data_IF_245391701303
#
_entry.id   IF_245391701303
#
_cell.length_a   1.000
_cell.length_b   1.000
_cell.length_c   1.000
_cell.angle_alpha   90.00
_cell.angle_beta   90.00
_cell.angle_gamma   90.00
#
_symmetry.space_group_name_H-M   'P 1'
#
loop_
_entity.id
_entity.type
_entity.pdbx_description
1 polymer ?
#
# COMPACT_ATOMS: atom_id res chain seq x y z
N UNK A 1 31.32 59.80 -7.27
CA UNK A 1 31.63 60.87 -6.68
C UNK A 1 30.94 62.11 -6.53
N UNK A 2 31.67 62.35 -4.53
CA UNK A 2 31.30 63.44 -4.09
C UNK A 2 29.85 62.78 -3.14
N UNK A 3 30.89 62.07 -2.18
CA UNK A 3 31.55 63.20 -0.60
C UNK A 3 30.72 63.28 0.12
N UNK A 4 31.13 62.94 1.14
CA UNK A 4 30.82 62.83 2.77
C UNK A 4 30.63 63.97 3.01
N UNK A 5 29.61 64.99 3.97
CA UNK A 5 29.86 65.67 4.84
C UNK A 5 29.34 65.28 6.22
N UNK A 6 30.48 65.48 6.87
CA UNK A 6 29.97 65.34 8.24
C UNK A 6 29.89 66.75 8.88
N UNK A 7 28.73 66.78 10.24
CA UNK A 7 28.99 67.63 11.46
C UNK A 7 28.33 67.59 12.79
N UNK A 8 29.43 66.98 13.06
CA UNK A 8 29.16 66.86 14.41
C UNK A 8 28.80 68.20 15.36
N UNK A 9 27.95 67.66 16.13
CA UNK A 9 27.46 69.00 17.15
C UNK A 9 27.18 68.34 18.82
N UNK A 10 27.84 68.14 20.19
CA UNK A 10 27.61 68.60 21.22
C UNK A 10 26.40 67.66 22.02
N UNK A 11 27.38 66.85 22.75
CA UNK A 11 26.59 66.07 24.14
C UNK A 11 26.48 67.67 25.29
N UNK A 12 25.11 67.14 25.67
CA UNK A 12 24.52 67.95 26.98
C UNK A 12 24.63 66.88 28.11
N UNK A 13 25.32 67.31 29.29
CA UNK A 13 25.14 65.99 30.26
C UNK A 13 23.67 66.66 31.41
N UNK A 14 22.91 65.33 31.54
CA UNK A 14 22.37 65.72 33.09
C UNK A 14 22.31 64.41 33.27
N UNK A 15 22.27 64.08 34.99
CA UNK A 15 22.54 63.28 35.64
C UNK A 15 20.79 62.84 36.18
N UNK A 16 20.71 61.22 36.93
CA UNK A 16 20.34 60.37 37.27
C UNK A 16 18.98 60.72 37.41
N UNK A 17 18.00 59.73 37.44
CA UNK A 17 17.16 58.96 38.25
C UNK A 17 16.93 57.34 37.64
N UNK A 18 17.24 56.16 38.39
CA UNK A 18 16.99 55.29 37.30
C UNK A 18 15.01 54.33 37.46
N UNK A 19 14.75 54.18 36.19
CA UNK A 19 14.24 52.75 36.40
C UNK A 19 14.21 51.83 35.23
N UNK A 20 14.90 50.34 35.86
CA UNK A 20 15.00 49.12 35.09
C UNK A 20 14.05 49.38 34.48
N UNK A 21 13.81 49.38 33.25
CA UNK A 21 13.46 48.60 32.49
C UNK A 21 14.78 48.27 31.39
N UNK A 22 14.63 47.09 31.30
CA UNK A 22 16.03 46.11 30.57
C UNK A 22 15.15 45.79 29.38
N UNK A 23 15.71 46.42 27.95
CA UNK A 23 15.34 46.75 26.91
C UNK A 23 15.88 45.06 26.51
N UNK A 24 14.82 44.51 25.89
CA UNK A 24 14.71 43.37 25.41
C UNK A 24 15.42 43.23 24.49
N UNK A 25 17.31 43.82 24.22
CA UNK A 25 17.64 43.71 22.59
C UNK A 25 17.66 42.11 22.27
N UNK A 26 16.99 41.25 22.27
CA UNK A 26 17.01 40.07 21.62
C UNK A 26 16.25 39.54 20.23
N UNK A 27 15.10 40.64 20.32
CA UNK A 27 14.22 39.90 19.18
C UNK A 27 15.21 40.55 17.82
N UNK A 28 15.95 39.86 17.30
CA UNK A 28 16.68 39.53 15.80
C UNK A 28 14.56 39.57 15.12
N UNK A 29 14.93 40.55 13.88
CA UNK A 29 13.77 40.33 12.75
C UNK A 29 13.12 38.92 12.07
N UNK A 30 14.29 38.20 12.24
CA UNK A 30 14.29 36.79 11.92
C UNK A 30 15.38 35.64 12.78
N UNK A 31 14.78 34.92 13.20
CA UNK A 31 15.46 33.71 13.57
C UNK A 31 15.35 32.64 12.87
N UNK A 32 16.80 32.04 12.25
CA UNK A 32 16.60 30.34 12.22
C UNK A 32 16.77 29.81 13.16
N UNK A 33 15.30 29.19 13.70
CA UNK A 33 15.29 28.56 15.32
C UNK A 33 15.24 27.16 14.44
N UNK A 34 15.03 26.48 13.64
CA UNK A 34 15.42 25.09 13.06
C UNK A 34 16.34 24.75 12.82
N UNK A 35 17.20 23.78 13.84
CA UNK A 35 18.69 22.96 13.47
C UNK A 35 18.14 21.77 12.25
N UNK A 36 17.33 21.87 11.30
CA UNK A 36 17.00 21.07 9.91
C UNK A 36 15.85 21.86 8.99
N UNK A 37 16.48 21.74 7.78
CA UNK A 37 15.67 21.70 6.53
C UNK A 37 14.94 23.23 6.36
N UNK A 38 14.74 24.29 7.06
CA UNK A 38 14.64 25.87 7.13
C UNK A 38 13.81 26.60 5.95
N UNK A 39 13.81 26.99 5.40
CA UNK A 39 12.91 27.45 4.06
C UNK A 39 12.67 26.04 2.79
N UNK A 40 11.23 26.25 2.13
CA UNK A 40 11.46 24.74 1.01
C UNK A 40 11.29 25.59 0.16
N UNK A 41 11.80 24.97 -1.01
CA UNK A 41 11.25 25.40 -2.27
C UNK A 41 9.63 25.50 -2.76
N UNK A 42 8.76 26.49 -2.82
CA UNK A 42 7.62 26.75 -3.51
C UNK A 42 7.70 25.89 -4.50
N UNK A 43 8.72 25.98 -6.00
CA UNK A 43 8.75 25.53 -7.05
C UNK A 43 8.28 23.82 -6.75
N UNK A 44 9.32 23.09 -5.98
CA UNK A 44 9.18 22.08 -5.51
C UNK A 44 8.02 21.24 -5.94
N UNK A 45 7.46 21.66 -3.82
CA UNK A 45 6.10 21.31 -3.76
C UNK A 45 4.70 21.82 -5.35
N UNK A 46 4.92 22.82 -5.91
CA UNK A 46 4.31 22.96 -7.11
C UNK A 46 4.46 21.53 -8.28
N UNK A 47 5.42 21.60 -8.40
CA UNK A 47 6.17 20.20 -9.31
C UNK A 47 5.95 18.84 -9.02
N UNK A 48 5.95 18.79 -7.26
CA UNK A 48 5.58 17.34 -6.94
C UNK A 48 3.52 17.11 -6.98
N UNK A 49 3.07 18.41 -6.84
CA UNK A 49 1.55 18.34 -6.31
C UNK A 49 1.01 18.04 -7.96
N UNK A 50 1.03 18.66 -9.33
CA UNK A 50 0.77 18.57 -10.68
C UNK A 50 1.74 17.17 -11.27
N UNK A 51 2.41 16.93 -10.87
CA UNK A 51 3.14 15.35 -11.24
C UNK A 51 2.09 14.21 -10.78
N UNK A 52 0.69 14.41 -9.45
CA UNK A 52 -0.25 13.21 -9.25
C UNK A 52 -1.28 13.57 -10.16
N UNK A 53 -1.89 12.60 -10.67
CA UNK A 53 -3.13 11.81 -11.41
C UNK A 53 -3.82 10.95 -10.67
N UNK A 54 -4.82 10.99 -11.22
CA UNK A 54 -5.99 10.37 -10.72
C UNK A 54 -5.88 9.41 -12.09
N UNK A 55 -6.14 7.68 -11.72
CA UNK A 55 -5.72 6.82 -12.58
C UNK A 55 -7.08 5.72 -12.72
N UNK A 56 -7.29 5.85 -13.70
CA UNK A 56 -8.88 4.70 -14.15
C UNK A 56 -9.13 4.56 -15.07
N UNK A 57 -9.82 2.97 -15.28
CA UNK A 57 -10.06 2.42 -16.82
C UNK A 57 -11.41 2.80 -17.20
N UNK A 58 -11.21 3.40 -18.42
CA UNK A 58 -12.30 4.12 -19.09
C UNK A 58 -13.51 2.85 -20.11
N UNK A 59 -13.51 1.45 -19.81
CA UNK A 59 -13.86 0.54 -20.89
C UNK A 59 -14.52 -0.67 -19.75
N UNK A 60 -14.40 -0.82 -18.73
CA UNK A 60 -14.40 -2.62 -17.53
C UNK A 60 -15.93 -1.43 -16.75
N UNK A 61 -16.52 -2.18 -16.17
CA UNK A 61 -18.03 -1.90 -15.78
C UNK A 61 -17.17 -2.09 -14.24
N UNK A 62 -15.95 -2.95 -13.55
CA UNK A 62 -15.45 -2.61 -13.15
C UNK A 62 -14.43 -1.58 -12.70
N UNK A 63 -15.07 -0.80 -11.70
CA UNK A 63 -14.22 0.67 -11.54
C UNK A 63 -13.26 0.39 -10.72
N UNK A 64 -12.07 0.13 -11.38
CA UNK A 64 -10.71 0.24 -11.02
C UNK A 64 -9.71 1.69 -11.24
N UNK A 65 -9.70 2.20 -9.95
CA UNK A 65 -9.41 3.40 -10.15
C UNK A 65 -8.39 3.28 -8.84
N UNK A 66 -7.20 4.44 -8.62
CA UNK A 66 -6.08 4.73 -8.06
C UNK A 66 -5.81 6.63 -8.38
N UNK A 67 -4.53 6.43 -7.47
CA UNK A 67 -3.40 7.38 -7.45
C UNK A 67 -2.82 7.00 -8.16
N UNK A 68 -1.36 7.72 -9.23
CA UNK A 68 -0.57 7.64 -9.27
C UNK A 68 0.20 8.52 -9.82
N UNK A 69 1.19 8.83 -10.48
CA UNK A 69 2.28 9.79 -10.47
C UNK A 69 3.11 10.15 -11.73
N UNK A 70 3.73 11.17 -12.34
CA UNK A 70 4.45 11.70 -13.28
C UNK A 70 5.99 11.25 -12.99
N UNK A 71 6.65 10.40 -13.33
CA UNK A 71 8.36 10.46 -13.00
C UNK A 71 9.09 10.37 -13.88
N UNK A 72 10.54 10.66 -13.87
CA UNK A 72 11.70 10.11 -13.93
C UNK A 72 12.02 9.38 -13.22
N UNK A 73 12.62 8.45 -14.27
CA UNK A 73 13.79 7.20 -13.11
C UNK A 73 14.56 6.76 -14.39
N UNK A 74 15.58 6.44 -13.24
CA UNK A 74 16.94 6.01 -14.81
C UNK A 74 17.21 4.68 -14.47
N UNK A 75 17.14 4.13 -15.09
CA UNK A 75 17.41 2.77 -15.21
C UNK A 75 18.09 1.86 -16.60
N UNK A 76 18.83 1.12 -16.01
CA UNK A 76 20.13 0.92 -16.40
C UNK A 76 21.03 2.15 -17.00
N UNK A 77 21.32 3.58 -16.82
CA UNK A 77 21.80 4.27 -17.21
C UNK A 77 21.29 5.38 -18.18
N UNK A 78 19.74 4.90 -18.46
CA UNK A 78 18.99 5.48 -19.10
C UNK A 78 17.93 6.21 -18.57
N UNK A 79 17.69 7.26 -18.95
CA UNK A 79 16.38 8.24 -18.45
C UNK A 79 14.99 7.45 -19.10
N UNK A 80 14.09 7.60 -18.34
CA UNK A 80 12.62 7.16 -18.74
C UNK A 80 11.88 7.68 -17.89
N UNK A 81 10.90 8.68 -18.29
CA UNK A 81 9.34 9.40 -18.22
C UNK A 81 8.61 8.20 -18.24
N UNK A 82 7.87 8.36 -16.97
CA UNK A 82 6.42 6.85 -16.60
C UNK A 82 5.73 7.49 -15.91
N UNK A 83 4.72 6.76 -15.81
CA UNK A 83 3.54 6.67 -14.84
C UNK A 83 3.81 5.87 -13.87
N UNK A 84 3.77 6.18 -12.33
CA UNK A 84 3.97 5.27 -11.49
C UNK A 84 2.48 5.21 -10.41
N UNK A 85 2.60 3.66 -10.13
CA UNK A 85 1.30 3.28 -9.27
C UNK A 85 1.30 2.05 -9.15
N UNK A 86 0.38 1.56 -7.90
CA UNK A 86 0.31 -0.08 -7.48
C UNK A 86 -0.01 -0.49 -8.27
N UNK A 87 0.73 -2.74 -8.25
CA UNK A 87 0.21 -3.30 -9.27
C UNK A 87 -1.14 -3.83 -8.84
N UNK A 88 -2.05 -3.56 -7.66
CA UNK A 88 -2.95 -3.96 -7.34
C UNK A 88 -4.44 -2.88 -7.87
N UNK A 89 -3.53 -1.49 -8.29
CA UNK A 89 -4.15 -0.99 -9.76
C UNK A 89 -4.46 -1.41 -10.90
N UNK A 90 -2.87 -1.32 -11.04
CA UNK A 90 -2.65 -1.53 -12.49
C UNK A 90 -1.98 -2.74 -12.41
N UNK A 91 -2.13 -4.15 -12.36
CA UNK A 91 -1.73 -6.03 -12.42
C UNK A 91 -1.49 -6.51 -13.96
N UNK A 92 -1.34 -6.07 -14.86
CA UNK A 92 -0.95 -6.46 -16.23
C UNK A 92 -1.12 -5.36 -17.28
N UNK A 93 -0.79 -5.99 -18.24
CA UNK A 93 -0.55 -5.05 -19.17
C UNK A 93 -2.00 -4.19 -20.47
N UNK A 94 -3.01 -5.11 -20.11
CA UNK A 94 -3.99 -4.97 -20.49
C UNK A 94 -5.12 -4.18 -19.86
N UNK A 95 -5.05 -4.38 -18.77
CA UNK A 95 -5.50 -3.36 -17.81
C UNK A 95 -4.84 -1.62 -18.08
N UNK A 96 -3.29 -2.28 -18.15
CA UNK A 96 -2.98 -0.85 -18.17
C UNK A 96 -3.34 0.13 -19.56
N UNK A 97 -3.51 -0.97 -20.72
CA UNK A 97 -3.59 -0.10 -21.93
C UNK A 97 -5.17 0.43 -22.09
N UNK A 98 -5.89 -0.38 -21.08
CA UNK A 98 -7.41 0.35 -20.88
C UNK A 98 -7.11 1.51 -20.05
N UNK A 99 -6.28 1.94 -19.31
CA UNK A 99 -6.34 2.93 -18.08
C UNK A 99 -5.86 4.17 -18.83
N UNK A 100 -6.75 5.15 -17.99
CA UNK A 100 -6.10 6.76 -18.35
C UNK A 100 -5.83 7.68 -16.80
N UNK A 101 -4.33 8.02 -17.37
CA UNK A 101 -4.07 8.87 -16.19
C UNK A 101 -4.68 10.62 -16.53
N UNK A 102 -5.50 10.78 -15.65
CA UNK A 102 -5.78 12.16 -15.34
C UNK A 102 -5.24 13.24 -14.36
N UNK A 103 -4.64 14.55 -14.96
CA UNK A 103 -3.48 15.42 -14.15
C UNK A 103 -4.94 16.46 -14.01
N UNK A 104 -4.13 17.35 -13.36
CA UNK A 104 -4.84 18.62 -12.75
C UNK A 104 -6.45 18.60 -12.47
N UNK A 105 -6.84 17.00 -11.97
CA UNK A 105 -7.96 17.25 -11.29
C UNK A 105 -8.34 17.39 -9.74
N UNK A 106 -8.50 19.05 -10.25
CA UNK A 106 -8.84 19.55 -8.90
C UNK A 106 -9.65 20.51 -9.10
N UNK A 107 -10.40 20.75 -8.08
CA UNK A 107 -12.13 21.44 -8.07
C UNK A 107 -12.60 21.30 -8.46
N UNK A 108 -13.46 22.13 -9.31
CA UNK A 108 -14.38 22.28 -10.21
C UNK A 108 -13.80 21.72 -12.33
N UNK A 109 -12.49 22.07 -12.31
CA UNK A 109 -11.64 21.73 -13.72
C UNK A 109 -11.73 20.00 -14.18
N UNK A 110 -12.05 19.56 -15.10
CA UNK A 110 -12.18 18.33 -15.59
C UNK A 110 -11.14 17.69 -15.85
N UNK A 111 -9.95 18.31 -15.41
CA UNK A 111 -8.81 17.58 -15.69
C UNK A 111 -7.52 17.35 -17.09
N UNK A 112 -7.03 16.84 -17.00
CA UNK A 112 -6.25 16.57 -18.37
C UNK A 112 -5.77 15.41 -18.73
N UNK A 113 -6.66 14.24 -19.56
CA UNK A 113 -6.45 12.98 -19.71
C UNK A 113 -5.51 12.27 -20.61
N UNK A 114 -4.30 11.53 -20.15
CA UNK A 114 -3.90 10.56 -21.24
C UNK A 114 -4.01 9.72 -21.14
N UNK A 115 -3.58 8.57 -21.89
CA UNK A 115 -3.90 7.08 -21.99
C UNK A 115 -2.68 6.46 -21.90
N UNK A 116 -2.44 5.41 -21.05
CA UNK A 116 -0.82 4.63 -20.72
C UNK A 116 -0.83 4.19 -21.60
N UNK A 117 0.57 4.19 -21.59
CA UNK A 117 1.47 3.08 -23.07
C UNK A 117 2.19 1.82 -22.51
N UNK A 118 1.42 0.82 -22.15
CA UNK A 118 2.44 -0.42 -21.55
C UNK A 118 3.01 -0.98 -22.97
N UNK A 119 2.86 -0.86 -24.10
CA UNK A 119 3.80 -1.13 -25.01
C UNK A 119 5.10 -0.48 -24.84
N UNK A 120 5.15 0.73 -24.65
CA UNK A 120 6.13 1.57 -24.65
C UNK A 120 7.26 1.01 -23.06
N UNK A 121 6.63 0.47 -22.01
CA UNK A 121 7.19 0.03 -20.69
C UNK A 121 6.05 0.03 -20.36
N UNK A 122 6.68 -1.32 -19.40
CA UNK A 122 5.84 -2.51 -18.44
C UNK A 122 6.62 -3.06 -17.50
N UNK A 123 7.00 -2.48 -15.93
CA UNK A 123 7.35 -3.17 -15.04
C UNK A 123 6.37 -3.34 -13.65
N UNK A 124 6.03 -4.31 -13.11
CA UNK A 124 5.05 -4.63 -11.82
C UNK A 124 5.84 -5.67 -11.37
N UNK A 125 5.25 -5.22 -9.71
CA UNK A 125 5.92 -6.24 -8.90
C UNK A 125 4.95 -6.29 -7.59
N UNK A 126 4.31 -7.48 -7.55
CA UNK A 126 2.48 -7.60 -6.54
C UNK A 126 3.39 -7.63 -4.83
N UNK A 127 4.46 -7.95 -4.70
CA UNK A 127 4.85 -7.90 -3.10
C UNK A 127 4.98 -6.84 -2.79
N UNK A 128 6.16 -5.80 -3.88
CA UNK A 128 6.00 -4.30 -3.62
C UNK A 128 5.16 -3.54 -3.74
N UNK A 129 4.42 -4.21 -4.38
CA UNK A 129 3.31 -3.46 -4.88
C UNK A 129 3.16 -2.37 -5.52
N UNK A 130 4.04 -2.50 -6.74
CA UNK A 130 4.09 -1.48 -7.70
C UNK A 130 4.04 -1.74 -9.24
N UNK A 131 3.72 -0.93 -9.89
CA UNK A 131 3.89 -1.04 -11.45
C UNK A 131 4.48 0.72 -12.01
N UNK A 132 4.99 0.19 -13.29
CA UNK A 132 6.20 1.26 -14.15
C UNK A 132 5.30 1.03 -15.29
N UNK A 133 4.56 2.47 -15.73
CA UNK A 133 4.17 1.99 -17.05
C UNK A 133 4.59 3.32 -18.19
N UNK A 134 5.22 3.00 -19.12
CA UNK A 134 5.09 3.94 -20.33
C UNK A 134 3.92 4.58 -20.81
N UNK A 135 4.20 6.00 -20.94
CA UNK A 135 3.01 7.36 -21.17
C UNK A 135 3.63 8.15 -22.72
N UNK A 136 2.91 9.15 -22.73
CA UNK A 136 3.29 10.15 -24.15
C UNK A 136 3.79 11.21 -23.37
N UNK A 137 4.78 11.56 -22.58
CA UNK A 137 5.80 12.26 -21.62
C UNK A 137 5.63 13.65 -23.00
N UNK A 138 5.70 13.76 -23.72
CA UNK A 138 5.83 14.96 -24.80
C UNK A 138 4.81 16.08 -24.06
N UNK A 139 3.69 15.02 -24.48
CA UNK A 139 2.39 15.76 -23.79
C UNK A 139 2.09 16.15 -22.55
N UNK A 140 2.37 15.25 -21.62
CA UNK A 140 2.43 15.41 -20.44
C UNK A 140 3.05 16.44 -19.93
N UNK A 141 4.40 17.40 -20.24
CA UNK A 141 5.69 18.15 -19.90
C UNK A 141 4.65 19.19 -21.04
N UNK A 142 4.84 19.35 -21.98
CA UNK A 142 4.80 20.67 -22.76
C UNK A 142 3.33 20.56 -23.22
N UNK A 143 2.22 20.27 -23.44
CA UNK A 143 0.93 20.42 -23.09
C UNK A 143 0.06 20.57 -21.75
N UNK A 144 0.46 20.05 -21.19
CA UNK A 144 -0.16 19.85 -19.59
C UNK A 144 0.92 20.63 -18.91
N UNK A 145 1.94 20.93 -18.77
CA UNK A 145 2.49 21.74 -18.33
C UNK A 145 3.23 21.28 -17.01
N UNK A 146 3.53 19.63 -16.71
CA UNK A 146 4.01 19.35 -15.84
C UNK A 146 5.33 18.26 -15.70
N UNK A 147 5.98 18.85 -14.71
CA UNK A 147 7.38 18.14 -15.42
C UNK A 147 7.03 16.93 -13.77
N UNK A 148 8.35 15.94 -14.21
CA UNK A 148 7.79 14.71 -13.94
C UNK A 148 8.72 14.82 -12.29
N UNK A 149 8.69 13.93 -11.22
CA UNK A 149 9.18 14.06 -10.00
C UNK A 149 10.41 12.93 -9.69
N UNK A 150 11.27 13.21 -9.65
CA UNK A 150 12.82 12.34 -9.71
C UNK A 150 12.36 11.08 -8.53
N UNK A 151 12.28 10.12 -9.70
CA UNK A 151 12.25 8.30 -8.63
C UNK A 151 13.66 7.72 -8.20
N UNK A 152 14.65 8.35 -7.30
CA UNK A 152 15.64 8.17 -6.99
C UNK A 152 15.80 7.48 -5.74
N UNK A 153 16.55 7.54 -5.08
CA UNK A 153 16.69 6.80 -4.04
C UNK A 153 16.29 7.72 -2.95
N UNK A 154 16.25 7.24 -1.94
CA UNK A 154 15.18 8.49 -1.03
C UNK A 154 16.67 8.95 0.27
N UNK A 155 16.70 10.66 0.04
CA UNK A 155 17.62 10.67 1.57
C UNK A 155 17.30 10.15 2.85
N UNK A 156 18.48 9.54 3.67
CA UNK A 156 18.21 9.50 4.85
C UNK A 156 17.04 10.06 5.77
N UNK A 157 15.96 9.50 6.07
CA UNK A 157 15.15 9.90 6.80
C UNK A 157 15.11 9.13 8.61
N UNK A 158 14.33 9.62 9.22
CA UNK A 158 14.24 9.82 10.69
C UNK A 158 12.70 9.29 10.75
N UNK A 159 12.14 8.73 11.92
CA UNK A 159 10.88 8.77 12.79
C UNK A 159 10.28 9.77 13.24
N UNK A 160 9.46 10.63 13.61
CA UNK A 160 9.38 11.69 13.51
C UNK A 160 9.06 12.71 12.59
N UNK A 161 9.90 12.72 11.18
CA UNK A 161 10.23 13.41 9.68
C UNK A 161 8.37 13.69 9.49
N UNK A 162 8.42 15.17 8.88
CA UNK A 162 7.15 15.25 8.15
C UNK A 162 7.05 14.76 6.71
N UNK A 163 5.92 14.53 6.66
CA UNK A 163 5.47 13.46 4.99
C UNK A 163 4.28 14.00 4.31
N UNK A 164 3.87 14.66 3.48
CA UNK A 164 2.82 15.01 2.41
C UNK A 164 2.53 13.78 1.46
N UNK A 165 1.19 13.93 1.41
CA UNK A 165 0.84 12.98 0.33
C UNK A 165 -0.40 13.52 -0.27
N UNK A 166 0.03 13.24 -1.66
CA UNK A 166 -0.91 14.05 -2.81
C UNK A 166 -1.59 12.56 -3.36
N UNK A 167 -2.61 13.17 -3.43
CA UNK A 167 -4.19 11.69 -3.54
C UNK A 167 -4.96 12.22 -4.15
N UNK A 168 -6.18 10.87 -4.44
CA UNK A 168 -6.97 10.94 -5.13
C UNK A 168 -8.30 10.37 -4.37
N UNK A 169 -8.47 10.51 -2.98
CA UNK A 169 -9.66 9.58 -2.29
C UNK A 169 -10.45 9.41 -2.37
N UNK A 170 -11.19 8.34 -2.76
CA UNK A 170 -12.68 7.83 -3.38
C UNK A 170 -12.47 8.07 -4.47
N UNK A 171 -10.89 8.35 -5.72
CA UNK A 171 -11.24 8.78 -6.73
C UNK A 171 -11.83 10.36 -7.43
N UNK A 172 -11.73 10.75 -6.51
CA UNK A 172 -12.11 12.10 -6.32
C UNK A 172 -10.93 13.13 -6.55
N UNK A 173 -11.70 14.73 -6.69
CA UNK A 173 -10.35 15.68 -6.97
C UNK A 173 -9.05 15.44 -5.58
N UNK A 174 -8.66 15.78 -6.33
CA UNK A 174 -6.72 15.33 -5.40
C UNK A 174 -7.00 16.45 -3.98
N UNK A 175 -6.57 15.38 -2.97
CA UNK A 175 -6.35 16.36 -1.63
C UNK A 175 -4.70 15.59 -1.34
N UNK A 176 -4.72 16.43 -0.03
CA UNK A 176 -3.54 16.04 0.60
C UNK A 176 -3.59 15.78 2.07
N UNK A 177 -2.58 15.01 2.43
CA UNK A 177 -2.32 14.56 3.69
C UNK A 177 -1.16 15.20 4.55
N UNK A 178 -1.12 15.16 5.48
CA UNK A 178 0.27 15.88 6.33
C UNK A 178 0.14 14.70 7.72
N UNK A 179 1.84 14.03 7.76
CA UNK A 179 1.66 13.77 8.83
C UNK A 179 3.22 13.38 9.17
N UNK A 180 3.79 12.60 10.51
CA UNK A 180 5.08 12.30 10.54
C UNK A 180 5.17 10.72 10.27
N UNK A 181 6.72 10.20 9.94
CA UNK A 181 7.02 8.97 9.59
C UNK A 181 6.50 8.12 11.13
N UNK A 182 5.64 7.87 11.54
CA UNK A 182 5.42 6.44 12.47
C UNK A 182 6.78 5.24 12.78
N UNK A 183 7.23 4.78 11.74
CA UNK A 183 8.57 3.83 11.58
C UNK A 183 9.11 3.02 10.00
N UNK A 184 10.39 3.26 10.24
CA UNK A 184 10.93 2.74 9.56
C UNK A 184 11.09 1.65 9.09
N UNK A 185 10.75 0.55 8.24
CA UNK A 185 10.92 -0.58 8.30
C UNK A 185 11.24 -1.65 6.93
N UNK A 186 12.41 -1.34 6.06
CA UNK A 186 12.25 -1.88 4.74
C UNK A 186 11.74 -3.24 4.71
N UNK A 187 10.62 -3.39 3.43
CA UNK A 187 11.02 -2.34 2.72
C UNK A 187 10.09 -0.90 2.64
N UNK A 188 9.69 -1.27 3.63
CA UNK A 188 8.34 -0.04 4.13
C UNK A 188 8.67 0.99 4.88
N UNK A 189 8.29 2.52 5.05
CA UNK A 189 7.82 3.51 5.27
C UNK A 189 6.28 3.52 6.34
N UNK A 190 5.89 4.00 7.29
CA UNK A 190 4.87 3.50 7.81
C UNK A 190 4.43 4.90 8.84
N UNK A 191 3.72 5.45 8.62
CA UNK A 191 2.69 6.41 8.94
C UNK A 191 1.26 6.50 9.60
N UNK A 192 0.67 7.24 10.36
CA UNK A 192 -0.52 7.50 10.41
C UNK A 192 -1.48 8.52 9.48
N UNK A 193 -0.73 9.05 8.29
CA UNK A 193 -1.62 10.18 7.07
C UNK A 193 -2.91 9.47 6.93
N UNK A 194 -4.06 10.14 6.64
CA UNK A 194 -5.48 9.72 6.51
C UNK A 194 -5.39 9.50 4.86
N UNK A 195 -5.61 8.24 4.57
CA UNK A 195 -5.73 7.80 2.84
C UNK A 195 -7.33 7.15 2.98
N UNK A 196 -7.72 7.17 1.64
CA UNK A 196 -8.94 6.48 1.94
C UNK A 196 -8.96 5.37 0.44
N UNK A 197 -9.64 4.63 0.28
CA UNK A 197 -10.20 3.58 -1.00
C UNK A 197 -9.62 4.61 -2.28
N UNK A 198 -9.01 4.17 -3.19
CA UNK A 198 -7.77 5.31 -4.53
C UNK A 198 -6.85 6.07 -4.13
N UNK A 199 -6.54 5.68 -3.03
CA UNK A 199 -5.35 6.77 -2.36
C UNK A 199 -3.99 5.88 -2.95
N UNK A 200 -3.99 4.52 -3.17
CA UNK A 200 -3.06 3.58 -3.34
C UNK A 200 -2.33 4.24 -5.05
N UNK A 201 -1.05 4.10 -4.63
CA UNK A 201 -0.29 4.83 -6.10
C UNK A 201 0.22 6.59 -5.58
N UNK A 202 -0.78 6.82 -4.47
CA UNK A 202 0.08 8.48 -4.18
C UNK A 202 1.45 8.13 -3.63
N UNK A 203 1.96 9.20 -4.31
CA UNK A 203 3.05 9.91 -3.67
C UNK A 203 3.29 10.20 -2.22
N UNK A 204 4.71 9.25 -1.49
CA UNK A 204 4.84 9.78 -0.35
C UNK A 204 6.21 10.87 -0.50
N UNK A 205 6.12 12.03 0.32
CA UNK A 205 6.87 13.08 0.10
C UNK A 205 7.35 13.47 1.28
N UNK A 206 8.68 13.61 1.38
CA UNK A 206 9.32 14.79 2.91
C UNK A 206 10.40 15.90 2.00
N UNK A 207 10.17 17.10 2.50
CA UNK A 207 10.63 17.99 2.13
C UNK A 207 10.45 18.12 0.39
N UNK A 208 8.79 17.61 0.27
CA UNK A 208 8.46 17.49 -1.00
C UNK A 208 9.67 16.77 -2.49
N UNK A 209 10.46 16.09 -1.93
CA UNK A 209 11.04 14.88 -2.27
C UNK A 209 10.73 13.88 -2.11
N UNK A 210 10.25 12.64 -3.36
CA UNK A 210 9.43 11.34 -3.16
C UNK A 210 10.41 10.76 -2.13
N UNK A 211 9.72 9.69 -1.68
CA UNK A 211 10.52 8.84 -0.56
C UNK A 211 10.13 7.44 -0.88
N UNK A 212 8.57 7.34 -1.27
CA UNK A 212 7.72 5.93 -1.18
C UNK A 212 6.67 6.26 -2.26
N UNK A 213 5.81 5.14 -2.63
CA UNK A 213 4.75 5.02 -3.22
C UNK A 213 3.91 4.43 -2.18
N UNK A 214 2.66 5.08 -1.99
CA UNK A 214 1.68 4.71 -1.01
C UNK A 214 1.00 3.52 -1.35
N UNK A 215 1.04 2.04 -0.33
CA UNK A 215 0.68 0.92 -0.79
C UNK A 215 -0.57 0.62 -0.24
N UNK A 216 -0.74 0.46 1.13
CA UNK A 216 -1.95 -0.19 1.96
C UNK A 216 -1.96 0.87 3.28
N UNK A 217 -3.18 0.51 4.17
CA UNK A 217 -3.20 0.86 5.53
C UNK A 217 -4.27 -0.49 6.06
N UNK A 218 -3.69 -0.25 7.48
CA UNK A 218 -4.44 -1.12 8.39
C UNK A 218 -5.34 -0.63 9.17
N UNK A 219 -6.24 -0.63 9.23
CA UNK A 219 -7.24 0.12 10.43
C UNK A 219 -7.30 -0.45 12.42
N UNK A 220 -7.18 -1.71 11.80
CA UNK A 220 -6.81 -2.16 12.95
C UNK A 220 -5.23 -2.29 14.02
N UNK A 221 -4.41 -2.12 13.26
CA UNK A 221 -2.72 -1.59 13.28
C UNK A 221 -2.65 -0.46 13.67
N UNK A 222 -3.19 0.85 13.26
CA UNK A 222 -3.63 1.81 13.29
C UNK A 222 -2.53 2.30 12.47
N UNK A 223 -1.90 2.08 10.85
CA UNK A 223 -1.05 2.53 10.24
C UNK A 223 -1.62 2.22 8.71
N UNK A 224 -0.87 3.37 7.78
CA UNK A 224 -1.02 3.71 6.68
C UNK A 224 0.80 2.91 6.26
N UNK A 225 1.64 2.06 4.97
CA UNK A 225 2.40 2.01 4.79
C UNK A 225 2.74 2.72 2.96
N UNK A 226 4.48 2.85 2.99
CA UNK A 226 4.30 2.87 1.71
C UNK A 226 5.38 2.10 1.43
N UNK A 227 5.93 1.71 0.04
CA UNK A 227 7.00 0.92 -0.34
C UNK A 227 8.43 2.23 -0.77
N UNK A 228 9.33 1.97 -0.12
CA UNK A 228 10.57 2.85 -0.46
C UNK A 228 10.96 2.86 -1.54
N UNK A 229 11.33 4.03 -2.28
CA UNK A 229 12.02 4.15 -3.54
C UNK A 229 13.20 3.25 -4.08
N UNK A 230 14.11 3.53 -2.92
CA UNK A 230 15.13 3.05 -2.79
C UNK A 230 15.07 1.16 -3.06
N UNK A 231 14.01 0.90 -2.68
CA UNK A 231 13.98 -0.54 -2.63
C UNK A 231 13.13 -1.39 -3.87
N UNK A 232 11.94 -0.10 -4.45
CA UNK A 232 12.04 -0.55 -5.79
C UNK A 232 12.93 -0.52 -6.87
N UNK A 233 13.40 0.61 -6.67
CA UNK A 233 15.31 0.33 -7.51
C UNK A 233 16.75 -0.51 -7.17
N UNK A 234 16.18 -0.95 -6.09
CA UNK A 234 16.75 -2.06 -6.44
C UNK A 234 16.33 -3.42 -6.45
N UNK A 235 14.87 -3.74 -6.36
CA UNK A 235 14.50 -4.91 -7.17
C UNK A 235 14.66 -4.68 -8.98
N UNK A 236 14.18 -3.34 -9.21
CA UNK A 236 14.52 -3.21 -10.16
C UNK A 236 16.00 -3.82 -10.94
N UNK A 237 16.96 -3.30 -10.39
CA UNK A 237 18.44 -3.74 -10.70
C UNK A 237 18.83 -5.33 -10.34
N UNK A 238 18.20 -6.23 -9.07
CA UNK A 238 18.70 -6.82 -8.82
C UNK A 238 18.09 -8.27 -8.63
N UNK A 239 16.52 -8.22 -8.97
CA UNK A 239 15.43 -8.91 -8.80
C UNK A 239 15.25 -9.38 -7.62
N UNK A 240 15.99 -8.87 -6.45
CA UNK A 240 15.50 -9.02 -4.98
C UNK A 240 15.03 -7.50 -4.09
N UNK A 241 15.16 -8.17 -3.22
CA UNK A 241 14.34 -6.65 -2.01
C UNK A 241 14.58 -6.95 -0.59
N UNK A 242 14.91 -6.17 0.41
CA UNK A 242 14.95 -6.10 1.72
C UNK A 242 13.53 -6.84 2.62
N UNK A 243 13.65 -8.57 2.86
CA UNK A 243 12.42 -9.11 3.56
C UNK A 243 12.36 -8.16 4.93
N UNK A 244 11.52 -8.21 5.30
CA UNK A 244 10.35 -7.93 6.28
C UNK A 244 11.41 -8.37 7.81
N UNK A 245 11.78 -8.01 8.82
CA UNK A 245 12.02 -8.99 9.85
C UNK A 245 10.68 -9.94 10.04
N UNK A 246 9.42 -9.77 10.25
CA UNK A 246 8.71 -10.89 10.03
C UNK A 246 8.20 -11.95 9.57
N UNK A 247 9.24 -11.81 8.51
CA UNK A 247 9.30 -13.15 7.21
C UNK A 247 10.25 -14.49 7.35
N UNK A 248 10.97 -14.12 8.46
CA UNK A 248 12.03 -15.28 8.71
C UNK A 248 11.52 -16.72 9.08
N UNK A 249 10.47 -17.06 8.45
CA UNK A 249 9.76 -18.74 8.60
C UNK A 249 8.98 -18.96 7.65
N UNK A 250 9.64 -18.93 6.13
CA UNK A 250 8.77 -19.48 5.02
C UNK A 250 9.39 -19.25 3.48
N UNK A 251 10.51 -19.47 3.19
CA UNK A 251 10.87 -19.98 1.70
C UNK A 251 12.09 -20.82 1.66
N UNK A 252 12.11 -21.93 2.09
CA UNK A 252 12.95 -22.78 1.81
C UNK A 252 12.00 -23.51 -0.02
N UNK A 253 11.44 -22.92 -0.99
CA UNK A 253 11.51 -23.62 -2.20
C UNK A 253 12.58 -22.77 -2.87
N UNK A 254 13.55 -23.92 -3.13
CA UNK A 254 14.67 -23.95 -4.15
C UNK A 254 14.21 -24.22 -5.78
N UNK A 255 14.42 -23.16 -6.23
CA UNK A 255 14.90 -23.05 -8.00
C UNK A 255 15.09 -24.46 -8.33
N UNK A 256 14.18 -25.46 -8.73
CA UNK A 256 14.94 -26.31 -9.95
C UNK A 256 14.22 -26.34 -11.59
N UNK A 257 14.76 -25.19 -11.54
CA UNK A 257 14.64 -26.14 -13.16
C UNK A 257 15.41 -27.38 -14.17
N UNK A 258 14.43 -27.68 -14.76
CA UNK A 258 14.96 -28.86 -16.04
C UNK A 258 13.92 -29.71 -16.62
N UNK A 259 13.50 -29.34 -17.50
CA UNK A 259 13.95 -29.96 -18.48
C UNK A 259 13.69 -31.44 -19.00
N UNK A 260 12.69 -31.48 -20.49
CA UNK A 260 12.15 -32.85 -21.07
C UNK A 260 13.89 -33.76 -20.12
N UNK A 261 12.93 -35.02 -20.76
CA UNK A 261 12.80 -36.26 -21.50
C UNK A 261 13.00 -37.72 -21.66
N UNK A 262 11.85 -38.23 -21.72
CA UNK A 262 12.14 -40.08 -22.12
C UNK A 262 12.01 -40.93 -21.76
N UNK A 263 10.44 -41.82 -21.30
CA UNK A 263 10.90 -43.16 -21.12
C UNK A 263 10.70 -44.33 -19.86
N UNK A 264 9.84 -44.67 -19.65
CA UNK A 264 10.27 -45.77 -19.02
C UNK A 264 9.42 -46.49 -18.42
N UNK A 265 8.06 -47.37 -18.30
CA UNK A 265 7.55 -48.30 -18.20
C UNK A 265 7.40 -49.32 -16.85
N UNK A 266 6.38 -50.09 -16.33
CA UNK A 266 5.52 -51.02 -15.14
C UNK A 266 6.18 -51.50 -14.57
N UNK A 267 5.27 -50.96 -13.74
CA UNK A 267 4.81 -53.06 -13.06
C UNK A 267 4.95 -52.77 -11.59
N UNK A 268 4.13 -53.22 -10.26
CA UNK A 268 3.16 -53.82 -9.50
C UNK A 268 3.60 -54.81 -8.97
N UNK A 269 3.62 -55.13 -7.70
CA UNK A 269 2.93 -56.09 -6.72
C UNK A 269 2.45 -55.58 -5.20
N UNK A 270 1.45 -56.12 -5.18
CA UNK A 270 0.73 -56.24 -3.75
C UNK A 270 1.57 -57.33 -3.07
N UNK A 271 1.26 -57.41 -1.67
CA UNK A 271 0.92 -58.04 -0.69
C UNK A 271 1.50 -58.34 0.99
N UNK A 272 0.72 -57.71 2.16
CA UNK A 272 -0.39 -58.59 2.91
C UNK A 272 0.11 -59.27 4.35
N UNK A 273 0.05 -58.34 5.70
CA UNK A 273 -0.62 -58.59 6.37
C UNK A 273 0.13 -59.50 7.42
N UNK A 274 -0.09 -59.14 8.69
CA UNK A 274 -0.91 -60.19 9.66
C UNK A 274 -0.05 -59.58 11.35
N UNK A 275 -1.41 -58.67 11.96
CA UNK A 275 -1.89 -58.93 13.05
C UNK A 275 -1.11 -59.11 14.07
N UNK A 276 -1.44 -58.60 15.43
CA UNK A 276 -1.90 -59.01 16.91
C UNK A 276 -1.86 -57.46 17.58
N UNK A 277 -3.60 -58.19 17.87
CA UNK A 277 -4.61 -57.61 18.81
C UNK A 277 -4.30 -57.26 20.23
N UNK A 278 -5.17 -56.42 20.77
CA UNK A 278 -5.20 -56.22 22.26
C UNK A 278 -4.37 -55.58 22.91
N UNK A 279 -4.98 -54.31 23.66
CA UNK A 279 -5.97 -53.57 24.21
C UNK A 279 -6.03 -52.24 24.54
N UNK A 280 -6.85 -52.04 23.93
CA UNK A 280 -7.25 -50.31 24.84
C UNK A 280 -8.83 -50.30 23.19
N UNK A 281 -10.08 -50.41 23.96
CA UNK A 281 -11.18 -50.01 23.78
C UNK A 281 -11.55 -48.71 24.65
N UNK A 282 -11.69 -47.75 24.13
CA UNK A 282 -12.60 -46.90 23.25
C UNK A 282 -12.73 -45.74 22.83
N UNK A 283 -13.63 -45.72 21.59
CA UNK A 283 -13.84 -44.24 21.04
C UNK A 283 -13.10 -43.60 19.85
N UNK A 284 -12.92 -44.33 19.10
CA UNK A 284 -12.19 -43.47 17.54
C UNK A 284 -12.86 -43.71 16.45
N UNK A 285 -14.45 -44.06 16.54
CA UNK A 285 -15.21 -44.06 15.37
C UNK A 285 -16.18 -42.97 14.70
N UNK A 286 -15.88 -41.66 15.64
CA UNK A 286 -16.32 -40.56 14.63
C UNK A 286 -15.21 -39.80 14.23
N UNK A 287 -14.40 -39.59 14.12
CA UNK A 287 -13.33 -38.54 13.79
C UNK A 287 -12.79 -38.50 13.02
N UNK A 288 -13.26 -39.53 11.46
CA UNK A 288 -13.19 -39.39 10.26
C UNK A 288 -14.03 -38.49 9.13
N UNK A 289 -15.54 -38.76 9.53
CA UNK A 289 -16.40 -38.23 8.61
C UNK A 289 -16.54 -36.63 9.00
N UNK A 290 -15.74 -36.09 10.04
CA UNK A 290 -16.06 -34.27 10.43
C UNK A 290 -15.16 -33.21 9.46
N UNK A 291 -13.75 -34.06 8.97
CA UNK A 291 -12.84 -33.34 7.94
C UNK A 291 -13.02 -32.87 6.52
N UNK A 292 -14.38 -33.52 6.19
CA UNK A 292 -14.72 -33.77 4.79
C UNK A 292 -15.61 -32.82 4.53
N UNK A 293 -16.23 -33.03 6.12
CA UNK A 293 -18.10 -32.24 5.66
C UNK A 293 -17.90 -30.16 5.24
N UNK A 294 -18.62 -30.34 3.78
CA UNK A 294 -19.02 -28.63 3.59
C UNK A 294 -19.61 -28.28 5.00
N UNK A 295 -19.61 -27.08 5.40
CA UNK A 295 -20.59 -26.36 6.56
C UNK A 295 -21.93 -25.97 5.29
N UNK A 296 -22.75 -26.01 6.02
CA UNK A 296 -24.13 -25.67 5.53
C UNK A 296 -23.99 -24.02 4.96
N UNK A 297 -24.91 -23.80 4.37
CA UNK A 297 -25.25 -21.95 4.35
C UNK A 297 -25.96 -21.73 5.58
N UNK A 298 -26.75 -22.21 6.30
CA UNK A 298 -27.34 -22.08 7.59
C UNK A 298 -26.26 -21.50 8.62
N UNK A 299 -25.24 -22.73 8.73
CA UNK A 299 -23.90 -22.81 9.54
C UNK A 299 -23.47 -21.67 9.51
N UNK A 300 -22.79 -20.54 8.19
CA UNK A 300 -22.15 -19.56 8.04
C UNK A 300 -22.86 -18.15 7.94
N UNK A 301 -24.38 -18.53 7.95
CA UNK A 301 -24.76 -17.20 7.97
C UNK A 301 -25.00 -17.38 9.77
N UNK A 302 -24.86 -18.00 10.50
CA UNK A 302 -25.03 -18.51 12.37
C UNK A 302 -23.49 -17.43 12.74
N UNK A 303 -22.71 -18.43 11.92
CA UNK A 303 -21.21 -18.24 12.15
C UNK A 303 -20.97 -16.27 12.16
N UNK A 304 -21.84 -15.60 10.76
CA UNK A 304 -21.47 -14.60 10.14
C UNK A 304 -21.95 -13.77 11.58
N UNK A 305 -22.86 -13.51 11.98
CA UNK A 305 -22.93 -12.93 12.91
C UNK A 305 -21.85 -12.80 14.14
N UNK A 306 -21.06 -13.13 14.47
CA UNK A 306 -20.21 -13.56 15.52
C UNK A 306 -18.88 -13.01 14.92
N UNK A 307 -18.38 -13.02 13.64
CA UNK A 307 -17.34 -12.86 12.92
C UNK A 307 -17.51 -11.22 12.57
N UNK A 308 -18.54 -10.91 12.28
CA UNK A 308 -18.30 -8.84 12.09
C UNK A 308 -17.35 -8.70 12.37
N UNK A 309 -16.01 -8.45 13.25
CA UNK A 309 -15.11 -7.64 14.07
C UNK A 309 -14.05 -7.93 12.77
N UNK A 310 -13.87 -9.29 12.85
CA UNK A 310 -12.68 -9.98 12.29
C UNK A 310 -12.94 -10.89 10.39
N UNK A 311 -14.29 -10.95 10.38
CA UNK A 311 -14.43 -11.25 8.42
C UNK A 311 -13.74 -11.61 7.91
N UNK A 312 -12.90 -9.98 7.78
CA UNK A 312 -11.24 -10.01 6.63
C UNK A 312 -10.06 -10.74 6.90
N UNK A 313 -10.05 -10.73 8.23
CA UNK A 313 -8.89 -11.40 8.89
C UNK A 313 -9.09 -13.45 8.87
N UNK A 314 -10.05 -13.82 9.16
CA UNK A 314 -10.94 -14.84 8.59
C UNK A 314 -10.52 -14.94 6.90
N UNK A 315 -11.13 -14.44 6.14
CA UNK A 315 -11.00 -14.15 4.88
C UNK A 315 -9.87 -14.85 4.41
N UNK A 316 -8.29 -13.85 4.66
CA UNK A 316 -6.97 -13.93 5.01
C UNK A 316 -6.64 -15.76 4.94
N UNK A 317 -6.95 -15.79 6.58
CA UNK A 317 -6.66 -17.38 7.01
C UNK A 317 -7.03 -18.46 5.93
N UNK A 318 -8.42 -18.07 5.80
CA UNK A 318 -9.05 -19.32 4.42
C UNK A 318 -8.35 -18.94 3.54
N UNK A 319 -7.54 -17.93 2.97
CA UNK A 319 -6.70 -17.83 1.49
C UNK A 319 -7.66 -17.61 0.72
N UNK A 320 -8.80 -16.66 1.07
CA UNK A 320 -9.61 -16.37 -0.53
C UNK A 320 -9.05 -15.02 -0.81
N UNK A 321 -9.10 -15.00 -1.95
CA UNK A 321 -7.59 -13.72 -3.19
C UNK A 321 -8.54 -12.65 -2.39
N UNK A 322 -7.81 -12.11 -2.41
CA UNK A 322 -8.08 -10.40 -1.80
C UNK A 322 -9.14 -9.75 -2.65
N UNK A 323 -8.78 -9.45 -3.94
CA UNK A 323 -10.06 -9.14 -5.05
C UNK A 323 -11.37 -9.33 -4.90
N UNK A 324 -11.78 -10.64 -4.47
CA UNK A 324 -12.86 -11.11 -3.63
C UNK A 324 -13.07 -10.19 -2.52
N UNK A 325 -12.08 -10.61 -1.39
CA UNK A 325 -12.37 -9.75 -0.07
C UNK A 325 -12.63 -7.76 -0.54
N UNK A 326 -11.98 -7.76 -1.59
CA UNK A 326 -12.37 -6.59 -2.05
C UNK A 326 -13.94 -5.90 -2.84
N UNK A 327 -13.99 -6.66 -3.40
CA UNK A 327 -15.58 -6.76 -4.23
C UNK A 327 -16.28 -6.79 -3.15
N UNK A 328 -16.63 -7.62 -2.08
CA UNK A 328 -17.98 -7.82 -1.11
C UNK A 328 -17.64 -6.40 -0.17
N UNK A 329 -16.65 -6.04 0.39
CA UNK A 329 -16.31 -5.12 0.68
C UNK A 329 -16.89 -3.72 0.22
N UNK A 330 -16.86 -3.57 -1.32
CA UNK A 330 -17.14 -2.63 -2.07
C UNK A 330 -18.47 -2.19 -2.04
N UNK A 331 -19.84 -3.63 -2.42
CA UNK A 331 -21.08 -3.58 -3.10
C UNK A 331 -21.90 -2.81 -2.01
N UNK A 332 -22.64 -1.90 -2.21
CA UNK A 332 -23.11 -1.07 -1.20
C UNK A 332 -24.60 -0.65 -1.82
N UNK A 333 -24.50 -2.00 -2.84
CA UNK A 333 -26.51 -2.14 -3.49
C UNK A 333 -27.03 -3.26 -2.48
N UNK A 334 -26.25 -3.83 -1.71
CA UNK A 334 -27.06 -5.20 -1.56
C UNK A 334 -26.74 -5.80 -0.28
N UNK A 335 -25.83 -4.90 0.43
CA UNK A 335 -25.57 -5.08 1.69
C UNK A 335 -25.20 -4.08 2.72
N UNK A 336 -26.69 -3.64 3.83
CA UNK A 336 -26.56 -2.43 4.34
C UNK A 336 -25.86 -3.11 6.07
N UNK A 337 -25.87 -4.20 5.84
CA UNK A 337 -25.07 -4.64 7.30
C UNK A 337 -23.88 -5.35 6.74
N UNK A 338 -22.74 -4.97 7.67
CA UNK A 338 -21.85 -6.14 8.02
C UNK A 338 -21.47 -7.31 8.23
N UNK A 339 -22.95 -7.66 9.29
CA UNK A 339 -23.32 -9.16 8.73
C UNK A 339 -23.42 -9.48 7.90
N UNK A 340 -23.73 -9.40 7.03
CA UNK A 340 -23.78 -10.28 5.83
C UNK A 340 -22.63 -9.69 4.68
N UNK A 341 -21.97 -8.71 4.98
CA UNK A 341 -20.22 -8.49 4.25
C UNK A 341 -19.73 -10.13 4.90
N UNK A 342 -20.08 -10.41 6.30
CA UNK A 342 -19.18 -11.45 6.49
C UNK A 342 -19.80 -12.71 6.41
N UNK A 343 -21.28 -13.07 6.03
CA UNK A 343 -22.50 -14.01 5.46
C UNK A 343 -21.69 -14.12 3.83
N UNK A 344 -20.97 -12.80 3.14
CA UNK A 344 -21.04 -13.26 1.76
C UNK A 344 -19.56 -13.40 1.50
N UNK A 345 -18.65 -13.29 2.37
CA UNK A 345 -16.98 -13.81 2.43
C UNK A 345 -17.22 -15.12 2.71
N UNK A 346 -18.16 -15.90 3.82
CA UNK A 346 -18.06 -17.21 4.03
C UNK A 346 -18.39 -17.92 2.46
N UNK A 347 -19.22 -17.33 1.61
CA UNK A 347 -20.19 -18.35 1.14
C UNK A 347 -19.02 -18.20 -0.50
N UNK A 348 -18.62 -16.95 -0.47
CA UNK A 348 -17.78 -16.79 -1.56
C UNK A 348 -16.33 -17.66 -1.19
N UNK A 349 -16.11 -18.07 0.19
CA UNK A 349 -15.02 -18.87 0.59
C UNK A 349 -15.46 -20.19 -0.11
N UNK A 350 -16.67 -20.66 0.45
CA UNK A 350 -17.42 -21.55 -0.12
C UNK A 350 -17.24 -22.34 -1.47
N UNK A 351 -17.61 -21.45 -2.20
CA UNK A 351 -17.49 -21.36 -3.44
C UNK A 351 -16.47 -21.94 -4.48
N UNK A 352 -15.30 -20.97 -4.09
CA UNK A 352 -14.12 -21.03 -4.93
C UNK A 352 -12.87 -21.86 -4.25
N UNK A 353 -13.27 -22.51 -2.82
CA UNK A 353 -12.37 -23.68 -2.16
C UNK A 353 -12.77 -24.94 -2.37
N UNK A 354 -11.99 -25.39 -2.74
CA UNK A 354 -12.55 -27.03 -3.54
C UNK A 354 -12.39 -27.30 -2.32
N UNK A 355 -11.49 -27.55 -1.30
CA UNK A 355 -11.41 -27.77 0.21
C UNK A 355 -11.85 -26.94 1.42
N UNK A 356 -13.25 -26.46 0.84
CA UNK A 356 -14.12 -25.81 2.22
C UNK A 356 -14.74 -26.68 2.91
N UNK A 357 -14.05 -26.91 4.32
CA UNK A 357 -14.23 -28.24 4.87
C UNK A 357 -14.98 -27.39 6.48
N UNK A 358 -15.56 -27.49 7.31
CA UNK A 358 -15.81 -27.17 8.58
C UNK A 358 -14.20 -27.66 9.23
N UNK A 359 -13.82 -28.52 9.20
CA UNK A 359 -12.50 -28.82 9.66
C UNK A 359 -11.10 -27.25 9.31
N UNK A 360 -11.33 -26.94 7.65
CA UNK A 360 -10.69 -25.68 7.36
C UNK A 360 -11.35 -24.48 8.27
N UNK A 361 -12.58 -24.00 8.35
CA UNK A 361 -12.89 -23.14 8.95
C UNK A 361 -12.30 -22.82 10.43
N UNK A 362 -12.80 -24.14 10.80
CA UNK A 362 -12.54 -24.32 12.21
C UNK A 362 -11.23 -24.53 12.91
N UNK A 363 -9.92 -24.56 11.78
CA UNK A 363 -8.45 -24.65 11.87
C UNK A 363 -8.19 -22.77 11.76
N UNK A 364 -8.84 -22.54 10.77
CA UNK A 364 -8.85 -20.46 10.74
C UNK A 364 -9.07 -19.76 11.83
N UNK A 365 -10.06 -20.37 12.41
CA UNK A 365 -10.54 -19.36 13.52
C UNK A 365 -9.81 -20.09 14.89
N UNK A 366 -9.31 -20.96 14.85
CA UNK A 366 -8.68 -21.52 16.17
C UNK A 366 -7.10 -20.52 16.00
N UNK A 367 -6.37 -19.99 14.58
CA UNK A 367 -4.95 -19.92 14.90
C UNK A 367 -5.33 -18.43 14.78
N UNK A 368 -6.85 -17.89 14.95
CA UNK A 368 -7.27 -16.30 15.07
C UNK A 368 -7.67 -16.13 16.50
N UNK A 369 -7.41 -16.73 17.56
CA UNK A 369 -7.52 -17.37 18.65
C UNK A 369 -9.36 -17.39 19.04
N UNK A 370 -9.64 -17.89 18.37
CA UNK A 370 -11.23 -17.77 18.36
C UNK A 370 -11.63 -19.32 19.04
N UNK A 371 -11.26 -19.87 19.62
CA UNK A 371 -11.59 -21.45 20.17
C UNK A 371 -12.44 -21.63 20.58
N UNK A 372 -13.32 -20.29 21.01
CA UNK A 372 -14.94 -20.72 21.72
C UNK A 372 -15.77 -20.73 21.00
N UNK A 373 -15.73 -19.57 19.70
CA UNK A 373 -16.50 -19.46 18.46
C UNK A 373 -16.84 -20.85 17.91
N UNK A 374 -15.33 -21.66 17.71
CA UNK A 374 -14.71 -22.74 16.34
C UNK A 374 -15.42 -23.93 17.46
N UNK A 375 -15.53 -24.12 18.44
CA UNK A 375 -16.78 -25.29 18.77
C UNK A 375 -17.82 -25.11 19.21
N UNK A 376 -18.64 -23.42 19.15
CA UNK A 376 -19.83 -23.12 19.77
C UNK A 376 -20.23 -23.44 18.27
N UNK A 377 -19.84 -23.19 16.99
CA UNK A 377 -20.67 -23.45 15.71
C UNK A 377 -20.07 -24.92 14.97
N UNK A 378 -18.70 -25.32 15.23
CA UNK A 378 -18.74 -26.69 14.66
C UNK A 378 -17.96 -27.72 16.09
N UNK A 379 -18.87 -27.93 16.84
CA UNK A 379 -18.43 -29.19 18.12
C UNK A 379 -18.20 -30.47 17.25
N UNK A 380 -17.34 -30.87 18.10
CA UNK A 380 -16.79 -32.52 17.88
C UNK A 380 -17.80 -33.62 17.59
#
# INVERSE_FOLDING_TARGET
MVTVISTSNKACSNQKNGDALTNNDHERKEVLLNHGDGILDAGLLTKSKNAVCYIYCSKEETEKRGSGFFALITLSGIEHKVIITNNHVLCNKEEAACAVARFHYEGKLPGADIRLKPELMFHTNDVLDYTIIGCDADTIENRFCIDPIEFAEEDPMSVGDDIFIFQHPKGDTKKFSYQKISRIERPYVYYNADTDIGSSGSVVLRKFKLIAVHSKGSDLLQYNKGTLCSEILHHLRTGTYTQPASFSSESACQKKKRKSDVLGELETANKRTRDTENTLQQNTFNDHHINTVKPTEDQLADLSKEIVAYWKHLARKLKLPNCEVQRIQKDHVNYDDITEKANAMLLTWLELDTNAYISTLRDALISLGKKDTAVRHFPM
#
